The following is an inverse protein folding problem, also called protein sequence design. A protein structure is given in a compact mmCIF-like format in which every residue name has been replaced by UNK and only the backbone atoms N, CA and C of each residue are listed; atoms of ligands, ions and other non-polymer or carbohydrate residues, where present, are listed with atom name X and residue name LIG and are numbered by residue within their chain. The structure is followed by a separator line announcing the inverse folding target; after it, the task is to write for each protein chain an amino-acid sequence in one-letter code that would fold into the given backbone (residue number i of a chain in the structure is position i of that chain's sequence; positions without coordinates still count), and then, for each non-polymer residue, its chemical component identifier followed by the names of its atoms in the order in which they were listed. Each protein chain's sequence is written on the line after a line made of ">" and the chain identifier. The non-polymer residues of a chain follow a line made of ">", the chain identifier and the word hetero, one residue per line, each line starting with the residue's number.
data_IF_173401533206
#
_entry.id   IF_173401533206
#
_cell.length_a   1.000
_cell.length_b   1.000
_cell.length_c   1.000
_cell.angle_alpha   90.00
_cell.angle_beta   90.00
_cell.angle_gamma   90.00
#
_symmetry.space_group_name_H-M   'P 1'
#
loop_
_entity.id
_entity.type
_entity.pdbx_description
1 polymer ?
#
# COMPACT_ATOMS: atom_id res chain seq x y z
N UNK A 1 9.14 13.96 16.50
CA UNK A 1 8.39 13.17 15.39
C UNK A 1 8.44 12.97 13.80
N UNK A 2 8.10 11.75 13.79
CA UNK A 2 8.27 10.66 12.47
C UNK A 2 7.08 11.47 11.39
N UNK A 3 7.48 11.48 9.96
CA UNK A 3 6.81 11.65 9.49
C UNK A 3 5.79 10.79 9.02
N UNK A 4 4.72 10.98 8.62
CA UNK A 4 2.96 9.95 8.32
C UNK A 4 4.00 8.49 7.36
N UNK A 5 3.72 7.34 7.42
CA UNK A 5 4.46 6.56 6.75
C UNK A 5 3.71 6.50 5.44
N UNK A 6 2.15 6.83 5.37
CA UNK A 6 1.51 7.19 4.06
C UNK A 6 0.61 8.45 4.31
N UNK A 7 1.20 9.32 3.45
CA UNK A 7 0.44 10.74 3.14
C UNK A 7 -0.49 10.76 2.08
N UNK A 8 -1.88 11.12 3.07
CA UNK A 8 -3.19 11.31 2.77
C UNK A 8 -3.58 12.42 1.70
N UNK A 9 -3.86 12.89 0.50
CA UNK A 9 -4.03 14.20 0.18
C UNK A 9 -5.07 14.16 -0.69
N UNK A 10 -6.10 15.13 -1.09
CA UNK A 10 -7.03 15.26 -2.26
C UNK A 10 -6.15 16.53 -3.36
N UNK A 11 -5.57 15.85 -4.68
CA UNK A 11 -5.35 16.62 -5.54
C UNK A 11 -6.11 17.79 -6.66
N UNK A 12 -7.09 16.75 -6.40
CA UNK A 12 -8.34 17.28 -6.94
C UNK A 12 -9.40 16.50 -6.63
N UNK A 13 -10.77 17.84 -6.64
CA UNK A 13 -12.19 17.04 -6.27
C UNK A 13 -12.10 15.38 -6.93
N UNK A 14 -13.03 15.14 -5.58
CA UNK A 14 -13.16 13.35 -5.65
C UNK A 14 -12.07 12.54 -5.48
N UNK A 15 -10.47 12.94 -5.50
CA UNK A 15 -9.48 11.97 -5.99
C UNK A 15 -9.13 11.84 -4.68
N UNK A 16 -8.67 10.86 -3.91
CA UNK A 16 -7.59 10.45 -3.05
C UNK A 16 -6.70 9.99 -3.57
N UNK A 17 -5.61 11.03 -3.17
CA UNK A 17 -4.30 10.62 -3.03
C UNK A 17 -3.52 9.89 -2.02
N UNK A 18 -3.28 8.43 -1.83
CA UNK A 18 -2.21 8.18 -1.34
C UNK A 18 -0.86 7.94 -1.38
N UNK A 19 0.39 8.63 -0.84
CA UNK A 19 1.72 8.61 -1.12
C UNK A 19 2.46 7.42 -0.26
N UNK A 20 3.26 6.30 -0.37
CA UNK A 20 4.05 5.71 0.15
C UNK A 20 5.30 6.53 0.63
N UNK A 21 5.90 6.59 2.36
CA UNK A 21 6.12 7.89 2.59
C UNK A 21 7.75 7.50 3.09
N UNK A 22 8.18 6.40 2.65
CA UNK A 22 9.25 6.02 3.26
C UNK A 22 10.70 5.95 2.27
N UNK A 23 10.92 6.87 1.45
CA UNK A 23 11.85 7.25 0.54
C UNK A 23 13.42 6.15 0.36
N UNK A 24 13.53 7.05 1.83
CA UNK A 24 14.83 6.03 1.96
C UNK A 24 15.26 4.99 2.52
N UNK A 25 14.47 3.80 2.39
CA UNK A 25 13.90 2.54 2.34
C UNK A 25 13.12 2.34 0.48
N UNK A 26 13.31 2.98 -0.40
CA UNK A 26 12.42 2.80 -1.45
C UNK A 26 10.93 2.15 -0.87
N UNK A 27 10.24 2.72 -0.11
CA UNK A 27 8.98 2.47 0.37
C UNK A 27 9.13 1.01 0.92
N UNK A 28 9.55 0.29 1.12
CA UNK A 28 9.76 -1.06 1.18
C UNK A 28 8.41 -1.06 2.29
N UNK A 29 7.74 -2.14 2.62
CA UNK A 29 6.62 -2.67 2.95
C UNK A 29 6.92 -3.30 4.33
N UNK A 30 6.87 -2.43 5.30
CA UNK A 30 6.84 -3.06 6.70
C UNK A 30 5.33 -3.70 7.21
N UNK A 31 5.06 -4.17 8.23
CA UNK A 31 4.05 -4.24 8.92
C UNK A 31 3.19 -2.82 9.11
N UNK A 32 4.07 -2.06 9.60
CA UNK A 32 4.01 -0.94 10.19
C UNK A 32 3.51 0.25 8.57
N UNK A 33 3.82 0.09 7.56
CA UNK A 33 3.65 0.66 6.70
C UNK A 33 2.04 0.00 5.60
N UNK A 34 2.04 -1.14 6.13
CA UNK A 34 1.13 -1.85 5.66
C UNK A 34 -0.47 -1.65 6.16
N UNK A 35 -0.53 -1.52 7.49
CA UNK A 35 -1.54 -1.03 8.69
C UNK A 35 -1.64 0.00 8.37
N UNK A 36 -0.43 0.90 8.31
CA UNK A 36 -1.29 2.66 7.92
C UNK A 36 -1.82 2.68 6.41
N UNK A 37 -1.50 1.98 5.56
CA UNK A 37 -1.75 2.11 4.02
C UNK A 37 -3.72 1.87 4.08
N UNK A 38 -3.71 0.12 4.50
CA UNK A 38 -4.91 -0.36 4.60
C UNK A 38 -5.74 0.64 5.33
N UNK A 39 -5.25 0.86 6.27
CA UNK A 39 -6.30 2.07 7.30
C UNK A 39 -6.67 3.13 6.78
N UNK A 40 -5.88 4.22 5.21
CA UNK A 40 -6.27 5.03 4.95
C UNK A 40 -6.53 4.46 3.44
N UNK A 41 -6.73 3.49 3.14
CA UNK A 41 -7.72 2.67 1.90
C UNK A 41 -9.28 2.88 2.41
N UNK A 42 -9.38 1.90 3.42
CA UNK A 42 -10.50 1.43 4.05
C UNK A 42 -11.28 3.05 4.56
N UNK A 43 -10.35 4.05 5.27
CA UNK A 43 -10.85 5.46 5.01
C UNK A 43 -11.67 5.97 4.19
N UNK A 44 -11.06 5.92 2.69
CA UNK A 44 -11.17 6.46 1.58
C UNK A 44 -12.45 5.89 1.17
N UNK A 45 -12.39 4.32 1.15
CA UNK A 45 -13.70 3.78 0.45
C UNK A 45 -14.36 3.85 0.72
N UNK A 46 -14.74 4.04 2.39
CA UNK A 46 -15.86 4.43 2.94
C UNK A 46 -16.35 6.14 3.07
N UNK A 47 -15.57 6.82 2.59
CA UNK A 47 -15.69 8.14 2.15
C UNK A 47 -16.43 8.86 0.97
N UNK A 48 -17.76 9.05 0.85
CA UNK A 48 -19.03 9.47 -0.43
C UNK A 48 -18.22 10.32 -1.35
N UNK A 49 -17.27 11.51 -0.37
CA UNK A 49 -16.60 12.40 -1.56
C UNK A 49 -15.68 11.89 -2.44
N UNK A 50 -15.03 10.55 -1.75
CA UNK A 50 -14.18 10.22 -2.51
C UNK A 50 -14.55 8.71 -3.67
N UNK A 51 -14.47 9.50 -4.84
CA UNK A 51 -14.42 8.67 -6.42
C UNK A 51 -13.16 7.85 -6.88
N UNK A 52 -12.01 8.13 -6.65
CA UNK A 52 -10.99 7.43 -7.17
C UNK A 52 -9.71 7.40 -5.71
N UNK A 53 -9.12 6.57 -5.78
CA UNK A 53 -8.46 6.67 -4.89
C UNK A 53 -6.87 6.24 -6.03
N UNK A 54 -5.53 6.99 -5.44
CA UNK A 54 -4.97 7.27 -6.61
C UNK A 54 -3.37 6.55 -5.35
N UNK A 55 -2.32 5.43 -5.59
CA UNK A 55 -1.38 5.21 -4.50
C UNK A 55 0.14 5.29 -5.62
N UNK A 56 0.77 6.34 -5.50
CA UNK A 56 2.20 6.60 -5.56
C UNK A 56 3.47 6.41 -4.20
N UNK A 57 4.27 6.58 -4.73
CA UNK A 57 5.32 6.57 -3.79
C UNK A 57 6.43 8.01 -4.09
N UNK A 58 6.83 8.29 -2.48
CA UNK A 58 7.62 9.69 -2.45
C UNK A 58 9.12 8.81 -2.65
N UNK A 59 9.57 10.31 -3.42
CA UNK A 59 11.19 9.94 -3.90
C UNK A 59 11.21 8.60 -5.40
N UNK A 60 12.05 7.97 -5.72
CA UNK A 60 12.74 7.90 -6.53
C UNK A 60 11.95 6.26 -7.43
N UNK A 61 11.21 5.84 -6.35
CA UNK A 61 10.50 4.93 -6.39
C UNK A 61 9.24 4.16 -6.09
N UNK A 62 8.10 3.72 -6.74
CA UNK A 62 6.90 3.25 -5.94
C UNK A 62 7.11 2.32 -4.69
N UNK A 63 7.83 1.17 -4.83
CA UNK A 63 7.96 0.20 -4.01
C UNK A 63 9.31 -1.04 -4.44
N UNK A 64 10.01 -0.77 -2.92
CA UNK A 64 11.03 -2.01 -3.49
C UNK A 64 10.48 -3.39 -2.87
N UNK A 65 9.41 -3.58 -2.27
CA UNK A 65 8.95 -4.51 -1.96
C UNK A 65 8.52 -5.05 -0.64
N UNK A 66 8.58 -5.86 0.33
CA UNK A 66 8.30 -6.37 1.62
C UNK A 66 9.60 -5.48 2.32
N UNK A 67 9.51 -5.80 3.39
CA UNK A 67 10.63 -4.96 3.99
C UNK A 67 11.38 -6.25 4.83
N UNK A 68 12.30 -6.43 4.88
CA UNK A 68 12.72 -7.63 5.37
C UNK A 68 13.32 -7.24 6.80
N UNK A 69 13.64 -6.09 7.25
CA UNK A 69 14.25 -6.20 8.17
C UNK A 69 13.21 -5.98 9.54
N UNK A 70 13.94 -6.17 10.89
CA UNK A 70 12.56 -6.05 11.84
C UNK A 70 12.17 -4.82 11.93
N UNK A 71 10.74 -4.87 12.17
CA UNK A 71 9.92 -3.19 12.48
C UNK A 71 9.66 -3.35 14.26
N UNK A 72 10.75 -2.34 14.34
CA UNK A 72 10.64 -2.38 15.92
C UNK A 72 9.39 -2.06 16.61
N UNK A 73 7.98 -1.16 15.87
CA UNK A 73 7.21 -0.65 16.63
C UNK A 73 6.55 -1.73 16.02
N UNK A 74 6.14 -2.70 15.40
CA UNK A 74 5.63 -3.84 15.15
C UNK A 74 5.28 -4.73 16.02
N UNK A 75 4.23 -5.73 16.54
CA UNK A 75 4.59 -6.73 17.48
C UNK A 75 4.49 -8.42 16.22
N UNK A 76 4.13 -7.79 15.04
CA UNK A 76 4.04 -9.33 14.15
C UNK A 76 5.58 -9.45 13.97
N UNK A 77 5.59 -10.24 13.41
CA UNK A 77 7.19 -10.76 12.53
C UNK A 77 7.32 -10.48 11.35
N UNK A 78 8.39 -10.39 10.62
CA UNK A 78 8.61 -10.14 9.92
C UNK A 78 7.39 -10.88 8.18
N UNK A 79 7.63 -10.03 7.04
CA UNK A 79 6.48 -10.38 6.12
C UNK A 79 6.98 -11.65 5.50
N UNK A 80 7.33 -13.22 6.16
CA UNK A 80 8.30 -13.73 5.37
C UNK A 80 7.21 -14.85 5.60
N UNK A 81 6.67 -16.16 4.59
CA UNK A 81 6.10 -17.21 4.44
C UNK A 81 6.62 -18.42 5.32
N UNK A 82 5.42 -18.75 6.13
CA UNK A 82 5.66 -19.68 7.54
C UNK A 82 4.61 -20.59 7.84
N UNK A 83 4.57 -21.62 8.05
CA UNK A 83 3.50 -22.59 8.72
C UNK A 83 2.11 -21.80 9.23
N UNK A 84 2.46 -21.06 10.23
CA UNK A 84 1.15 -20.46 10.72
C UNK A 84 0.12 -20.29 9.74
N UNK A 85 0.43 -19.82 8.52
CA UNK A 85 -0.31 -19.25 7.79
C UNK A 85 0.02 -17.75 7.53
N UNK A 86 1.02 -17.02 8.09
CA UNK A 86 1.53 -15.49 8.39
C UNK A 86 0.82 -14.83 6.80
N UNK A 87 1.48 -15.72 6.32
CA UNK A 87 1.97 -15.07 4.75
C UNK A 87 -0.06 -14.84 3.87
N UNK A 88 -0.54 -16.17 4.76
CA UNK A 88 -2.16 -15.86 4.25
C UNK A 88 -2.25 -14.74 5.18
N UNK A 89 -2.60 -14.84 5.91
CA UNK A 89 -3.26 -14.28 7.06
C UNK A 89 -3.14 -12.53 7.33
N UNK A 90 -1.78 -12.15 6.79
CA UNK A 90 -1.20 -10.84 7.04
C UNK A 90 -0.88 -10.18 5.53
N UNK A 91 -1.00 -11.10 4.60
CA UNK A 91 -0.66 -10.27 3.50
C UNK A 91 -1.27 -10.38 2.03
N UNK A 92 -1.71 -11.81 2.29
CA UNK A 92 -2.63 -12.26 0.78
C UNK A 92 -4.20 -11.61 0.93
N UNK A 93 -4.54 -11.76 2.46
CA UNK A 93 -5.96 -11.29 2.53
C UNK A 93 -6.08 -9.48 2.40
N UNK A 94 -5.02 -8.94 2.74
CA UNK A 94 -5.21 -8.09 2.34
C UNK A 94 -4.96 -7.78 0.88
N UNK A 95 -4.13 -7.96 0.20
CA UNK A 95 -4.53 -7.73 -0.94
C UNK A 95 -6.02 -8.04 -1.62
N UNK A 96 -6.02 -9.21 -1.04
CA UNK A 96 -8.08 -9.73 -1.71
C UNK A 96 -8.77 -8.10 -1.16
N UNK A 97 -8.88 -7.53 -0.28
CA UNK A 97 -9.76 -6.66 0.80
C UNK A 97 -9.60 -5.55 -0.42
N UNK A 98 -8.49 -5.40 -0.74
CA UNK A 98 -8.08 -3.96 -1.75
C UNK A 98 -9.17 -4.31 -3.22
N UNK A 99 -8.79 -5.35 -3.58
CA UNK A 99 -9.85 -6.01 -4.68
C UNK A 99 -11.05 -5.78 -4.38
N UNK A 100 -11.84 -6.24 -3.49
CA UNK A 100 -13.33 -5.84 -2.86
C UNK A 100 -13.77 -4.65 -2.89
N UNK A 101 -12.60 -3.75 -2.99
CA UNK A 101 -12.81 -2.82 -2.47
C UNK A 101 -13.96 -1.83 -3.47
N UNK A 102 -14.95 -0.64 -3.23
CA UNK A 102 -16.05 -0.37 -4.20
C UNK A 102 -15.26 0.62 -4.98
N UNK A 103 -14.35 1.71 -4.42
CA UNK A 103 -13.90 2.56 -4.71
C UNK A 103 -13.02 2.07 -5.49
N UNK A 104 -12.52 2.21 -7.18
CA UNK A 104 -11.66 2.24 -8.10
C UNK A 104 -10.05 2.69 -7.19
N UNK A 105 -9.15 1.72 -7.36
CA UNK A 105 -7.39 2.29 -7.19
C UNK A 105 -6.53 2.32 -8.17
N UNK A 106 -6.49 3.00 -8.12
CA UNK A 106 -5.15 3.23 -9.51
C UNK A 106 -3.67 3.60 -8.91
N UNK A 107 -2.97 2.80 -9.87
CA UNK A 107 -1.34 2.80 -9.24
C UNK A 107 -0.79 3.57 -10.45
N UNK A 108 -0.49 4.46 -9.62
CA UNK A 108 1.21 5.46 -10.28
C UNK A 108 1.91 4.77 -10.38
N UNK A 109 2.71 4.24 -10.85
CA UNK A 109 4.30 3.15 -10.99
C UNK A 109 5.03 4.23 -11.18
N UNK A 110 6.26 4.35 -10.44
CA UNK A 110 7.62 5.05 -10.87
C UNK A 110 8.54 4.19 -10.68
N UNK A 111 10.17 4.13 -11.22
CA UNK A 111 10.87 3.68 -10.52
C UNK A 111 10.94 2.04 -10.60
N UNK A 112 11.47 1.25 -9.06
CA UNK A 112 11.11 0.38 -8.39
C UNK A 112 9.75 0.00 -8.24
N UNK A 113 9.33 -0.82 -8.94
CA UNK A 113 8.01 -1.63 -8.52
C UNK A 113 8.50 -3.03 -8.29
N UNK A 114 8.82 -3.86 -7.26
CA UNK A 114 9.49 -5.12 -7.17
C UNK A 114 8.50 -5.89 -5.83
N UNK A 115 8.35 -7.14 -6.19
CA UNK A 115 8.01 -8.55 -4.93
C UNK A 115 6.64 -7.46 -4.71
N UNK A 116 6.29 -7.83 -3.75
CA UNK A 116 5.57 -6.76 -2.75
C UNK A 116 4.62 -5.92 -3.03
N UNK A 117 6.10 -4.69 -3.86
CA UNK A 117 4.90 -3.70 -4.41
C UNK A 117 5.14 -3.76 -6.10
N UNK A 118 5.09 -4.94 -6.53
CA UNK A 118 4.28 -5.22 -7.57
C UNK A 118 2.94 -6.15 -7.07
N UNK A 119 2.71 -6.55 -6.31
CA UNK A 119 1.39 -6.93 -6.26
C UNK A 119 0.60 -5.91 -5.46
N UNK A 120 1.25 -4.85 -4.95
CA UNK A 120 0.58 -3.78 -4.53
C UNK A 120 -0.26 -3.17 -5.82
N UNK A 121 0.54 -2.38 -6.78
CA UNK A 121 0.15 -2.42 -8.04
C UNK A 121 -0.63 -2.95 -8.99
N UNK A 122 -0.50 -4.71 -8.74
CA UNK A 122 -1.40 -5.50 -9.74
C UNK A 122 -2.99 -5.70 -8.73
N UNK A 123 -2.95 -5.69 -7.51
CA UNK A 123 -4.21 -5.82 -6.38
C UNK A 123 -5.02 -4.80 -6.40
N UNK A 124 -5.00 -3.54 -7.25
CA UNK A 124 -5.99 -2.40 -7.60
C UNK A 124 -7.32 -2.58 -8.04
N UNK A 125 -8.83 -2.47 -7.71
CA UNK A 125 -9.89 -2.16 -8.24
C UNK A 125 -9.83 -2.26 -9.76
N UNK A 126 -10.69 -3.20 -10.34
CA UNK A 126 -10.63 -3.22 -11.76
C UNK A 126 -9.51 -3.31 -12.52
N UNK A 127 -8.86 -3.84 -12.18
CA UNK A 127 -7.71 -3.61 -13.29
C UNK A 127 -7.24 -4.45 -13.92
N UNK A 128 -7.09 -4.06 -15.52
CA UNK A 128 -6.31 -5.05 -16.43
C UNK A 128 -5.16 -4.36 -16.12
N UNK A 129 -4.10 -4.97 -16.29
CA UNK A 129 -2.43 -4.63 -15.48
C UNK A 129 -2.22 -2.95 -15.87
N UNK A 130 -1.66 -3.00 -15.18
CA UNK A 130 -0.79 -1.23 -16.04
C UNK A 130 0.62 -1.64 -16.95
N UNK A 131 0.44 -0.44 -17.54
CA UNK A 131 0.81 -0.16 -18.76
C UNK A 131 2.58 0.49 -18.54
#
# INVERSE_FOLDING_TARGET
>A
MTEPLVLADDPLPRVRRLTLNRPAKRNALSNSVRRVLFDELRRADRDNEVHVITIRGAGPSFCAGYDLAPDPDDPLPRPIATRDGFWSRHLVEGWFEMMDMSTPIIAQVHGYCLAGGSELANERTGGSGFE
#
